data_IF_565820102942
#
_entry.id   IF_565820102942
#
_cell.length_a   1.000
_cell.length_b   1.000
_cell.length_c   1.000
_cell.angle_alpha   90.00
_cell.angle_beta   90.00
_cell.angle_gamma   90.00
#
_symmetry.space_group_name_H-M   'P 1'
#
loop_
_entity.id
_entity.type
_entity.pdbx_description
1 polymer ?
#
# COMPACT_ATOMS: atom_id res chain seq x y z
N UNK A 1 13.34 19.28 -7.53
CA UNK A 1 13.33 17.64 -7.52
C UNK A 1 12.93 16.98 -8.23
N UNK A 2 13.14 15.89 -8.94
CA UNK A 2 13.02 14.96 -10.49
C UNK A 2 11.56 14.29 -9.54
N UNK A 3 10.57 14.08 -11.11
CA UNK A 3 9.28 13.00 -11.00
C UNK A 3 9.88 12.24 -10.11
N UNK A 4 10.97 11.35 -10.34
CA UNK A 4 11.08 9.92 -9.93
C UNK A 4 11.40 9.98 -8.55
N UNK A 5 12.38 11.29 -8.65
CA UNK A 5 12.34 11.03 -6.74
C UNK A 5 11.26 11.32 -5.89
N UNK A 6 10.17 12.15 -6.61
CA UNK A 6 9.02 12.35 -5.83
C UNK A 6 8.20 11.05 -5.75
N UNK A 7 7.71 10.49 -6.60
CA UNK A 7 7.14 9.08 -6.76
C UNK A 7 7.78 8.39 -5.71
N UNK A 8 9.30 7.97 -5.63
CA UNK A 8 9.78 7.16 -5.02
C UNK A 8 9.80 7.73 -3.38
N UNK A 9 9.54 8.84 -3.09
CA UNK A 9 9.51 9.22 -1.63
C UNK A 9 7.78 9.01 -1.23
N UNK A 10 6.75 8.82 -2.31
CA UNK A 10 5.76 9.14 -2.02
C UNK A 10 5.33 7.91 -1.82
N UNK A 11 5.82 6.45 -2.51
CA UNK A 11 5.43 5.43 -2.30
C UNK A 11 6.12 4.67 -0.98
N UNK A 12 7.55 5.75 -1.03
CA UNK A 12 7.85 4.94 0.31
C UNK A 12 7.20 5.46 1.39
N UNK A 13 6.62 6.63 1.46
CA UNK A 13 6.27 6.93 2.67
C UNK A 13 4.78 6.29 2.95
N UNK A 14 4.17 6.06 1.58
CA UNK A 14 3.27 5.22 1.43
C UNK A 14 2.94 3.86 2.20
N UNK A 15 4.08 2.89 1.99
CA UNK A 15 4.25 1.76 2.54
C UNK A 15 4.26 1.96 3.92
N UNK A 16 5.06 2.69 4.14
CA UNK A 16 5.35 3.04 5.77
C UNK A 16 4.40 3.49 6.64
N UNK A 17 3.11 4.18 5.89
CA UNK A 17 1.82 4.37 6.38
C UNK A 17 0.85 3.00 6.19
N UNK A 18 0.77 2.62 5.33
CA UNK A 18 0.53 1.26 5.17
C UNK A 18 0.50 -0.05 6.40
N UNK A 19 2.07 -0.36 6.53
CA UNK A 19 2.89 -1.06 7.54
C UNK A 19 2.14 -0.57 8.98
N UNK A 20 2.41 1.10 9.58
CA UNK A 20 1.66 1.16 10.36
C UNK A 20 0.79 0.50 10.86
N UNK A 21 -0.28 1.23 10.00
CA UNK A 21 -1.74 1.07 9.57
C UNK A 21 -2.14 -0.50 10.11
N UNK A 22 -1.36 -1.55 9.89
CA UNK A 22 -1.01 -3.22 9.71
C UNK A 22 -0.90 -3.29 11.47
N UNK A 23 0.21 -2.42 11.94
CA UNK A 23 0.29 -2.95 12.94
C UNK A 23 -0.75 -2.22 14.62
N UNK A 24 -0.99 -1.10 14.18
CA UNK A 24 -1.76 -0.33 14.92
C UNK A 24 -3.27 -0.03 14.86
N UNK A 25 -4.13 0.42 13.61
CA UNK A 25 -5.29 1.28 14.43
C UNK A 25 -6.11 0.20 12.91
N UNK A 26 -5.84 -0.29 12.19
CA UNK A 26 -6.22 -1.24 10.76
C UNK A 26 -6.27 -2.78 10.72
N UNK A 27 -5.75 -3.35 12.08
CA UNK A 27 -5.25 -4.34 12.03
C UNK A 27 -6.29 -5.28 11.93
N UNK A 28 -7.89 -5.07 12.67
CA UNK A 28 -8.94 -6.13 12.26
C UNK A 28 -9.40 -6.08 11.08
N UNK A 29 -9.48 -4.66 10.50
CA UNK A 29 -10.02 -4.50 8.76
C UNK A 29 -8.94 -5.52 8.15
N UNK A 30 -7.42 -5.66 8.61
CA UNK A 30 -6.74 -6.12 7.69
C UNK A 30 -6.47 -8.21 7.36
N UNK A 31 -7.36 -8.47 9.20
CA UNK A 31 -7.22 -9.80 9.38
C UNK A 31 -8.54 -9.94 8.53
N UNK A 32 -9.54 -9.44 8.10
CA UNK A 32 -10.52 -9.73 7.49
C UNK A 32 -10.39 -10.18 5.91
N UNK A 33 -9.23 -9.48 5.61
CA UNK A 33 -8.64 -9.85 3.92
C UNK A 33 -7.65 -10.57 3.79
N UNK A 34 -7.45 -11.57 5.34
CA UNK A 34 -6.53 -12.78 4.86
C UNK A 34 -7.43 -13.81 4.49
N UNK A 35 -7.34 -14.38 3.42
CA UNK A 35 -7.63 -15.76 3.19
C UNK A 35 -7.24 -16.79 3.78
N UNK A 36 -8.51 -17.67 4.31
CA UNK A 36 -8.07 -19.17 5.02
C UNK A 36 -6.96 -19.95 4.99
N UNK A 37 -7.17 -20.15 3.45
CA UNK A 37 -5.93 -20.70 2.89
C UNK A 37 -4.99 -20.67 3.32
N UNK A 38 -4.03 -19.53 3.73
CA UNK A 38 -3.08 -18.68 4.58
C UNK A 38 -2.79 -19.54 5.83
N UNK A 39 -1.54 -20.89 5.78
CA UNK A 39 -1.36 -21.58 7.11
C UNK A 39 -0.70 -20.78 7.70
N UNK A 40 -1.00 -19.12 8.21
CA UNK A 40 -0.38 -18.75 9.60
C UNK A 40 -2.12 -18.29 9.86
N UNK A 41 -2.13 -17.92 11.11
CA UNK A 41 -3.20 -17.12 12.40
C UNK A 41 -3.15 -16.07 11.21
N UNK A 42 -4.45 -15.44 11.19
CA UNK A 42 -4.71 -13.99 10.58
C UNK A 42 -4.04 -13.06 10.87
N UNK A 43 -3.64 -12.92 12.53
CA UNK A 43 -3.10 -11.93 12.97
C UNK A 43 -1.51 -12.02 12.83
N UNK A 44 -1.05 -12.77 13.00
CA UNK A 44 0.36 -12.92 12.29
C UNK A 44 1.09 -12.91 11.30
N UNK A 45 -0.03 -13.05 10.37
CA UNK A 45 0.22 -12.79 9.18
C UNK A 45 0.04 -10.81 8.49
N UNK A 46 -0.85 -10.53 9.52
CA UNK A 46 -1.08 -8.93 9.34
C UNK A 46 -0.29 -8.32 10.29
N UNK A 47 0.79 -8.78 10.89
CA UNK A 47 1.83 -8.63 11.65
C UNK A 47 2.97 -8.31 10.69
N UNK A 48 3.72 -9.70 9.99
CA UNK A 48 4.63 -9.70 9.18
C UNK A 48 4.47 -9.11 7.93
N UNK A 49 3.49 -8.82 7.61
CA UNK A 49 3.15 -7.72 6.10
C UNK A 49 3.12 -6.63 6.67
N UNK A 50 3.02 -6.22 7.46
CA UNK A 50 3.15 -4.89 8.20
C UNK A 50 4.66 -4.49 8.30
N UNK A 51 5.19 -5.25 9.12
CA UNK A 51 6.93 -4.98 9.23
C UNK A 51 7.28 -5.05 7.73
N UNK A 52 6.94 -6.17 7.13
CA UNK A 52 7.71 -6.19 5.86
C UNK A 52 7.25 -5.06 4.61
N UNK A 53 6.12 -4.05 5.16
CA UNK A 53 6.05 -2.91 4.14
C UNK A 53 6.85 -1.98 4.99
N UNK A 54 7.03 -2.26 5.92
CA UNK A 54 7.88 -0.38 6.85
C UNK A 54 9.50 -1.01 6.03
N UNK A 55 9.39 -2.00 6.01
CA UNK A 55 11.04 -2.46 5.53
C UNK A 55 11.41 -2.04 4.78
N UNK A 56 10.22 -2.34 3.47
CA UNK A 56 10.46 -2.04 2.09
C UNK A 56 10.30 -0.96 1.92
N UNK A 57 9.23 0.33 2.61
CA UNK A 57 9.28 1.80 2.58
C UNK A 57 10.21 2.54 2.84
N UNK A 58 10.97 2.09 4.23
CA UNK A 58 12.33 2.73 4.39
C UNK A 58 13.30 2.22 3.20
N UNK A 59 13.61 0.95 2.99
CA UNK A 59 14.81 0.77 1.84
C UNK A 59 14.16 1.42 0.95
N UNK A 60 13.43 1.48 0.50
CA UNK A 60 12.72 2.69 -1.03
C UNK A 60 13.92 4.07 -0.50
N UNK A 61 13.65 5.09 0.34
CA UNK A 61 13.61 5.96 0.37
C UNK A 61 15.04 5.76 0.72
N UNK A 62 15.60 5.34 1.74
CA UNK A 62 17.26 5.57 2.27
C UNK A 62 18.09 5.15 1.15
N UNK A 63 18.13 4.18 0.19
CA UNK A 63 18.49 3.39 -1.03
C UNK A 63 19.43 4.55 -2.05
N UNK A 64 20.54 3.88 -1.95
CA UNK A 64 21.74 5.24 -2.42
C UNK A 64 21.51 4.65 -4.14
N UNK A 65 21.45 5.95 -4.76
CA UNK A 65 21.20 6.24 -6.70
C UNK A 65 21.97 4.83 -7.41
N UNK A 66 23.07 3.93 -6.99
CA UNK A 66 23.53 3.07 -7.34
C UNK A 66 22.28 1.56 -7.44
N UNK A 67 21.50 1.93 -6.67
CA UNK A 67 20.78 0.42 -6.31
C UNK A 67 19.30 0.97 -6.24
N UNK A 68 18.88 2.00 -6.53
CA UNK A 68 17.30 2.38 -6.84
C UNK A 68 16.50 1.32 -8.03
N UNK A 69 17.31 1.16 -8.93
CA UNK A 69 16.49 0.46 -10.28
C UNK A 69 16.71 -1.19 -9.47
N UNK A 70 17.29 -1.59 -8.87
CA UNK A 70 17.07 -3.19 -8.27
C UNK A 70 16.49 -3.07 -7.45
N UNK A 71 16.17 -2.39 -6.55
CA UNK A 71 14.99 -1.86 -5.07
C UNK A 71 13.99 -2.03 -6.09
N UNK A 72 13.25 -1.03 -6.99
CA UNK A 72 12.31 -0.96 -8.03
C UNK A 72 11.72 -1.92 -8.53
N UNK A 73 12.36 -2.76 -8.80
CA UNK A 73 12.04 -4.12 -9.28
C UNK A 73 11.79 -5.00 -8.20
N UNK A 74 12.28 -5.01 -7.23
CA UNK A 74 11.80 -5.92 -5.90
C UNK A 74 10.64 -5.68 -5.54
N UNK A 75 10.36 -4.01 -5.63
CA UNK A 75 9.09 -3.46 -5.10
C UNK A 75 8.18 -3.73 -5.57
N UNK A 76 8.12 -3.86 -7.51
CA UNK A 76 7.07 -3.45 -8.38
C UNK A 76 6.79 -5.32 -8.41
N UNK A 77 7.40 -6.05 -7.92
CA UNK A 77 7.11 -7.61 -8.01
C UNK A 77 6.42 -7.96 -6.96
N UNK A 78 7.12 -7.33 -5.59
CA UNK A 78 6.57 -7.15 -4.34
C UNK A 78 4.89 -7.27 -4.41
N UNK A 79 4.38 -6.16 -4.77
CA UNK A 79 3.08 -5.20 -4.19
C UNK A 79 2.31 -6.11 -5.38
N UNK A 80 1.99 -6.56 -6.32
CA UNK A 80 1.20 -7.43 -7.17
C UNK A 80 0.62 -8.34 -6.20
N UNK A 81 2.12 -9.28 -5.81
CA UNK A 81 1.69 -10.66 -5.39
C UNK A 81 1.46 -11.00 -4.13
N UNK A 82 1.26 -9.89 -3.15
CA UNK A 82 0.55 -9.61 -1.92
C UNK A 82 -0.52 -8.68 -2.06
N UNK A 83 -0.32 -7.93 -2.99
CA UNK A 83 -2.11 -6.88 -2.75
C UNK A 83 -2.28 -6.52 -4.63
N UNK A 84 -3.37 -7.99 -5.00
CA UNK A 84 -3.83 -7.86 -6.68
C UNK A 84 -4.63 -6.70 -6.72
N UNK A 85 -5.14 -5.66 -5.89
CA UNK A 85 -6.20 -4.48 -5.66
C UNK A 85 -5.06 -3.71 -5.97
N UNK A 86 -3.66 -3.30 -5.82
CA UNK A 86 -2.96 -2.17 -6.18
C UNK A 86 -2.57 -1.93 -7.54
N UNK A 87 -2.36 -3.10 -8.44
CA UNK A 87 -1.66 -2.71 -9.38
C UNK A 87 -3.62 -2.06 -10.84
N UNK A 88 -4.58 -2.38 -9.81
CA UNK A 88 -6.10 -1.98 -10.65
C UNK A 88 -5.85 -0.73 -10.22
N UNK A 89 -5.87 -0.34 -9.28
CA UNK A 89 -5.45 1.12 -8.70
C UNK A 89 -4.72 2.16 -8.93
N UNK A 90 -3.23 1.57 -9.21
CA UNK A 90 -2.67 2.45 -9.62
C UNK A 90 -2.74 2.54 -11.80
N UNK A 91 -3.24 1.42 -12.25
CA UNK A 91 -4.23 1.48 -13.44
C UNK A 91 -5.25 2.41 -13.35
N UNK A 92 -5.95 3.15 -12.42
CA UNK A 92 -6.99 4.13 -12.82
C UNK A 92 -6.62 5.29 -11.88
N UNK A 93 -5.50 5.64 -11.42
CA UNK A 93 -5.23 6.81 -10.88
C UNK A 93 -5.87 7.29 -9.29
N UNK A 94 -6.11 5.78 -8.91
CA UNK A 94 -6.57 6.16 -7.41
C UNK A 94 -6.71 6.25 -6.16
N UNK A 95 -5.05 5.99 -6.42
CA UNK A 95 -4.17 5.70 -4.97
C UNK A 95 -3.85 7.46 -4.33
N UNK A 96 -4.48 8.12 -5.25
CA UNK A 96 -4.54 9.79 -4.98
C UNK A 96 -5.68 9.97 -3.93
N UNK A 97 -6.88 9.51 -4.33
CA UNK A 97 -8.12 9.53 -3.59
C UNK A 97 -7.98 8.91 -2.20
N UNK A 98 -7.53 7.62 -2.26
CA UNK A 98 -7.43 7.25 -1.09
C UNK A 98 -7.04 7.33 0.11
N UNK A 99 -6.05 8.21 -0.20
CA UNK A 99 -5.52 9.41 1.08
C UNK A 99 -6.36 10.79 1.43
N UNK A 100 -7.69 10.97 1.40
CA UNK A 100 -8.38 11.69 1.32
C UNK A 100 -9.48 10.84 1.71
N UNK A 101 -10.05 10.64 2.98
CA UNK A 101 -11.21 9.98 3.85
C UNK A 101 -12.28 10.33 3.67
N UNK A 102 -12.66 11.27 1.95
CA UNK A 102 -13.72 12.05 2.09
C UNK A 102 -14.29 11.49 0.08
N UNK A 103 -14.57 10.19 -0.08
CA UNK A 103 -15.47 9.96 -1.34
C UNK A 103 -16.30 9.38 -1.44
N UNK A 104 -16.53 8.37 -0.52
CA UNK A 104 -17.28 7.25 -0.26
C UNK A 104 -18.87 8.19 -0.73
N UNK A 105 -19.21 9.29 0.00
CA UNK A 105 -20.10 9.84 -0.19
C UNK A 105 -20.58 10.80 -0.86
N UNK A 106 -19.70 10.75 -1.94
CA UNK A 106 -19.95 11.51 -3.23
C UNK A 106 -20.46 10.97 -4.30
N UNK A 107 -20.06 9.54 -4.15
CA UNK A 107 -20.58 8.65 -5.30
C UNK A 107 -22.50 8.48 -5.25
N UNK A 108 -22.82 8.24 -3.79
CA UNK A 108 -23.74 7.67 -3.71
C UNK A 108 -25.31 9.21 -3.86
N UNK A 109 -24.41 10.27 -3.75
CA UNK A 109 -25.11 11.56 -4.26
C UNK A 109 -25.55 11.85 -5.56
N UNK A 110 -24.51 11.38 -6.55
CA UNK A 110 -24.85 11.90 -8.15
C UNK A 110 -25.92 10.71 -8.62
N UNK A 111 -26.75 9.94 -7.97
CA UNK A 111 -27.13 8.52 -8.54
C UNK A 111 -28.73 9.15 -7.86
N UNK A 112 -29.07 10.06 -7.08
CA UNK A 112 -30.16 10.35 -6.33
C UNK A 112 -30.62 12.10 -6.84
N UNK A 113 -30.16 12.75 -7.94
CA UNK A 113 -31.01 13.69 -8.64
C UNK A 113 -32.22 13.46 -9.38
N UNK A 114 -33.33 13.85 -9.25
CA UNK A 114 -34.48 13.51 -10.18
C UNK A 114 -34.64 13.88 -11.50
#
# INVERSE_FOLDING_TARGET
METKEISRIALGTFLITAGVGHLTFARKEFQAQVPDWVPLKKDDAVIYSGIAEILLGTTIIATPKKHRKTVGKVVATFLPRFYPEILLSIRTGEILLALIPTTKELRDSSCRLP
#
